data_IF_637770357072
#
_entry.id   IF_637770357072
#
_cell.length_a   1.000
_cell.length_b   1.000
_cell.length_c   1.000
_cell.angle_alpha   90.00
_cell.angle_beta   90.00
_cell.angle_gamma   90.00
#
_symmetry.space_group_name_H-M   'P 1'
#
loop_
_entity.id
_entity.type
_entity.pdbx_description
1 polymer ?
#
# COMPACT_ATOMS: atom_id res chain seq x y z
N UNK A 1 -24.64 -5.84 2.51
CA UNK A 1 -24.99 -5.05 2.00
C UNK A 1 -23.96 -4.35 0.85
N UNK A 2 -24.55 -4.77 -0.79
CA UNK A 2 -23.35 -4.42 -1.69
C UNK A 2 -23.39 -2.78 -1.63
N UNK A 3 -22.54 -2.41 -2.33
CA UNK A 3 -22.00 -0.66 -2.75
C UNK A 3 -22.35 -0.53 -3.93
N UNK A 4 -24.04 -0.11 -4.36
CA UNK A 4 -23.68 0.34 -5.85
C UNK A 4 -22.87 1.98 -5.72
N UNK A 5 -21.96 1.86 -6.67
CA UNK A 5 -21.15 3.15 -6.52
C UNK A 5 -20.30 3.01 -7.72
N UNK A 6 -20.42 4.17 -8.22
CA UNK A 6 -19.08 4.18 -9.54
C UNK A 6 -17.70 4.24 -9.32
N UNK A 7 -16.95 4.36 -10.16
CA UNK A 7 -15.36 4.05 -9.67
C UNK A 7 -14.77 4.88 -8.55
N UNK A 8 -15.43 6.22 -9.13
CA UNK A 8 -15.42 7.58 -8.61
C UNK A 8 -15.98 7.46 -7.12
N UNK A 9 -16.81 7.04 -7.27
CA UNK A 9 -16.99 6.57 -4.93
C UNK A 9 -16.32 6.12 -4.81
N UNK A 10 -15.80 5.01 -5.21
CA UNK A 10 -15.01 4.05 -4.77
C UNK A 10 -13.73 4.16 -4.60
N UNK A 11 -13.05 5.33 -5.12
CA UNK A 11 -11.76 6.07 -5.18
C UNK A 11 -12.07 7.14 -3.98
N UNK A 12 -13.08 7.54 -3.84
CA UNK A 12 -13.43 8.85 -2.55
C UNK A 12 -13.08 7.80 -1.42
N UNK A 13 -14.03 6.67 -1.44
CA UNK A 13 -14.14 5.68 0.07
C UNK A 13 -12.49 5.61 0.61
N UNK A 14 -11.92 4.53 -0.69
CA UNK A 14 -10.73 4.04 -0.72
C UNK A 14 -9.98 5.29 0.41
N UNK A 15 -9.69 6.31 -0.93
CA UNK A 15 -9.29 7.54 0.07
C UNK A 15 -9.48 7.58 1.71
N UNK A 16 -10.76 7.87 2.04
CA UNK A 16 -11.51 8.20 3.23
C UNK A 16 -10.81 7.17 4.36
N UNK A 17 -11.29 6.03 3.80
CA UNK A 17 -10.50 4.72 4.61
C UNK A 17 -8.84 4.69 5.10
N UNK A 18 -8.19 5.15 3.64
CA UNK A 18 -6.66 5.27 3.69
C UNK A 18 -6.28 6.05 4.67
N UNK A 19 -6.48 7.52 4.17
CA UNK A 19 -6.47 9.07 5.24
C UNK A 19 -6.52 8.72 6.64
N UNK A 20 -7.85 8.09 6.95
CA UNK A 20 -8.06 7.64 8.33
C UNK A 20 -7.27 7.01 8.91
N UNK A 21 -6.54 5.56 8.65
CA UNK A 21 -6.13 4.18 8.62
C UNK A 21 -4.54 4.88 8.65
N UNK A 22 -3.97 5.65 7.76
CA UNK A 22 -2.36 5.86 7.94
C UNK A 22 -2.34 7.37 7.98
N UNK A 23 -2.86 8.33 8.69
CA UNK A 23 -2.78 9.57 8.43
C UNK A 23 -1.02 10.43 7.75
N UNK A 24 0.15 9.47 8.25
CA UNK A 24 1.31 9.73 7.94
C UNK A 24 1.46 9.80 6.53
N UNK A 25 0.68 8.85 6.06
CA UNK A 25 1.02 8.14 4.49
C UNK A 25 0.38 9.36 3.50
N UNK A 26 0.93 9.71 2.64
CA UNK A 26 0.41 10.77 1.14
C UNK A 26 -0.42 9.26 0.29
N UNK A 27 -1.47 9.44 0.10
CA UNK A 27 -1.91 8.68 -1.14
C UNK A 27 -2.78 9.26 -1.98
N UNK A 28 -2.18 8.83 -3.77
CA UNK A 28 -2.57 9.17 -4.83
C UNK A 28 -3.73 7.86 -5.07
N UNK A 29 -5.06 8.42 -5.05
CA UNK A 29 -5.81 7.43 -5.54
C UNK A 29 -6.58 7.79 -6.63
N UNK A 30 -6.53 7.08 -7.92
CA UNK A 30 -7.41 7.11 -9.22
C UNK A 30 -8.08 6.12 -9.70
N UNK A 31 -9.47 6.81 -10.27
CA UNK A 31 -10.49 5.66 -10.82
C UNK A 31 -10.10 5.97 -12.50
N UNK A 32 -10.50 5.16 -12.83
CA UNK A 32 -10.66 5.26 -14.12
C UNK A 32 -11.63 4.32 -14.45
N UNK A 33 -13.56 5.53 -14.76
CA UNK A 33 -14.66 4.65 -15.26
C UNK A 33 -14.56 3.64 -16.23
N UNK A 34 -13.02 3.70 -17.33
CA UNK A 34 -13.62 3.25 -18.87
C UNK A 34 -13.04 1.56 -18.50
N UNK A 35 -12.07 1.57 -17.62
CA UNK A 35 -11.73 0.30 -17.00
C UNK A 35 -11.84 -0.47 -16.14
N UNK A 36 -13.04 0.38 -15.71
CA UNK A 36 -13.59 -0.36 -13.76
C UNK A 36 -12.20 -0.59 -13.08
N UNK A 37 -11.01 0.38 -13.50
CA UNK A 37 -10.55 -0.24 -12.47
C UNK A 37 -10.07 1.00 -11.47
N UNK A 38 -8.86 1.26 -10.08
CA UNK A 38 -8.94 2.04 -9.56
C UNK A 38 -7.50 1.70 -8.97
N UNK A 39 -6.73 2.81 -8.92
CA UNK A 39 -5.04 2.67 -8.64
C UNK A 39 -4.40 3.81 -7.45
N UNK A 40 -4.28 3.00 -6.68
CA UNK A 40 -3.69 3.81 -5.24
C UNK A 40 -1.82 3.72 -5.36
N UNK A 41 -1.23 4.53 -5.46
CA UNK A 41 -0.29 4.76 -5.09
C UNK A 41 0.23 5.70 -3.82
N UNK A 42 1.64 5.19 -3.64
CA UNK A 42 2.07 6.42 -2.57
C UNK A 42 3.36 6.24 -2.20
N UNK A 43 4.65 7.21 -1.69
CA UNK A 43 5.50 7.03 -1.52
C UNK A 43 5.76 6.83 0.07
N UNK A 44 7.19 5.61 -0.13
CA UNK A 44 7.53 5.47 1.56
C UNK A 44 6.26 4.92 2.41
N UNK A 45 6.57 5.12 3.65
CA UNK A 45 5.23 5.02 4.76
C UNK A 45 5.01 3.45 4.82
N UNK A 46 3.49 3.17 4.84
CA UNK A 46 2.75 1.63 5.08
C UNK A 46 3.46 0.76 4.23
N UNK A 47 3.57 -0.19 4.71
CA UNK A 47 3.64 -1.60 3.38
C UNK A 47 2.33 -1.84 2.79
N UNK A 48 2.65 -2.19 1.64
CA UNK A 48 1.80 -2.73 0.41
C UNK A 48 0.57 -3.68 1.31
N UNK A 49 0.87 -4.34 1.93
CA UNK A 49 0.17 -5.60 2.30
C UNK A 49 -1.03 -4.88 3.38
N UNK A 50 -0.43 -4.31 3.93
CA UNK A 50 -1.69 -3.27 4.90
C UNK A 50 -2.50 -2.09 4.05
N UNK A 51 -1.83 -1.42 3.21
CA UNK A 51 -2.78 -1.15 2.19
C UNK A 51 -3.63 -1.78 1.70
N UNK A 52 -3.67 -3.33 0.74
CA UNK A 52 -3.98 -4.21 0.22
C UNK A 52 -5.17 -4.38 1.35
N UNK A 53 -5.16 -4.98 2.55
CA UNK A 53 -5.80 -5.31 3.47
C UNK A 53 -7.27 -3.96 3.95
N UNK A 54 -6.62 -2.72 3.60
CA UNK A 54 -7.71 -2.22 4.29
C UNK A 54 -8.51 -1.64 3.21
N UNK A 55 -8.02 -1.97 1.78
CA UNK A 55 -9.61 -1.79 0.94
C UNK A 55 -9.71 -2.77 -0.25
N UNK A 56 -9.20 -3.71 -0.26
CA UNK A 56 -8.86 -5.00 -1.27
C UNK A 56 -10.92 -5.82 -0.96
N UNK A 57 -11.51 -5.53 0.36
CA UNK A 57 -12.77 -5.95 -0.04
C UNK A 57 -14.02 -4.85 -0.86
N UNK A 58 -13.01 -3.75 -1.33
CA UNK A 58 -13.94 -2.73 -1.96
C UNK A 58 -13.79 -3.59 -3.16
N UNK A 59 -13.65 -4.20 -4.05
CA UNK A 59 -12.94 -5.32 -5.28
C UNK A 59 -14.43 -6.17 -5.11
N UNK A 60 -15.05 -7.02 -4.00
CA UNK A 60 -15.71 -7.76 -3.92
C UNK A 60 -16.83 -6.81 -3.24
N UNK A 61 -17.06 -5.66 -2.98
CA UNK A 61 -18.58 -5.47 -2.74
C UNK A 61 -18.74 -4.36 -3.43
N UNK A 62 -18.11 -4.14 -4.48
CA UNK A 62 -18.88 -3.21 -5.54
C UNK A 62 -19.72 -3.87 -6.63
N UNK A 63 -20.31 -2.95 -6.79
CA UNK A 63 -21.53 -3.32 -7.46
C UNK A 63 -22.12 -1.77 -8.60
N UNK A 64 -21.73 -1.70 -9.81
CA UNK A 64 -22.32 -0.76 -10.68
C UNK A 64 -23.54 -0.75 -11.44
N UNK A 65 -23.99 0.20 -10.90
CA UNK A 65 -25.47 0.60 -11.84
C UNK A 65 -26.56 -0.54 -11.33
N UNK A 66 -26.41 -1.00 -10.47
CA UNK A 66 -27.36 -2.34 -10.37
C UNK A 66 -27.15 -3.59 -11.10
N UNK A 67 -26.42 -3.50 -12.10
CA UNK A 67 -26.67 -4.63 -12.50
C UNK A 67 -24.51 -5.23 -12.49
N UNK A 68 -25.26 -6.98 -11.94
CA UNK A 68 -23.97 -7.67 -11.51
C UNK A 68 -22.97 -7.72 -12.60
N UNK A 69 -22.55 -7.04 -13.03
CA UNK A 69 -21.70 -7.08 -13.61
C UNK A 69 -20.24 -7.90 -13.76
N UNK A 70 -20.00 -8.82 -14.09
CA UNK A 70 -18.85 -9.95 -14.03
C UNK A 70 -17.76 -9.69 -13.59
N UNK A 71 -17.65 -8.25 -14.10
CA UNK A 71 -16.15 -7.29 -13.96
C UNK A 71 -15.78 -6.79 -11.96
N UNK A 72 -15.46 -7.32 -11.50
CA UNK A 72 -15.07 -6.65 -10.39
C UNK A 72 -14.15 -5.49 -10.60
N UNK A 73 -14.63 -4.71 -9.63
CA UNK A 73 -13.89 -3.36 -9.50
C UNK A 73 -12.24 -3.98 -9.38
N UNK A 74 -11.21 -3.61 -9.99
CA UNK A 74 -10.17 -4.09 -10.09
C UNK A 74 -8.92 -3.07 -9.34
N UNK A 75 -8.28 -3.17 -8.43
CA UNK A 75 -7.22 -2.52 -7.16
C UNK A 75 -5.79 -2.42 -7.87
N UNK A 76 -4.98 -1.64 -8.56
CA UNK A 76 -3.62 -1.44 -8.48
C UNK A 76 -3.12 -0.94 -7.09
N UNK A 77 -2.19 -1.30 -6.71
CA UNK A 77 -1.33 -1.14 -5.52
C UNK A 77 0.12 -0.80 -6.08
N UNK A 78 0.69 0.67 -5.92
CA UNK A 78 1.86 0.71 -6.65
C UNK A 78 2.59 1.70 -5.00
N UNK A 79 3.56 0.75 -4.67
CA UNK A 79 4.24 1.62 -3.64
C UNK A 79 5.73 2.08 -4.03
N UNK A 80 6.33 3.36 -4.01
CA UNK A 80 7.95 3.59 -4.38
C UNK A 80 8.81 3.71 -2.98
N UNK A 81 9.73 3.38 -3.31
CA UNK A 81 10.86 3.49 -2.16
C UNK A 81 11.26 4.50 -2.32
N UNK A 82 11.41 5.54 -1.89
CA UNK A 82 12.65 6.63 -2.11
C UNK A 82 14.12 6.23 -1.92
N UNK A 83 15.16 6.87 -2.56
CA UNK A 83 16.21 6.30 -2.44
C UNK A 83 16.87 6.40 -1.08
N UNK A 84 16.72 7.41 -0.34
CA UNK A 84 16.95 7.31 1.31
C UNK A 84 16.64 6.09 1.54
N UNK A 85 15.22 6.07 1.91
CA UNK A 85 14.32 5.05 2.61
C UNK A 85 15.19 3.66 2.23
N UNK A 86 15.66 3.11 0.94
CA UNK A 86 16.50 2.17 0.72
C UNK A 86 17.97 2.41 1.28
N UNK A 87 18.38 3.36 1.14
CA UNK A 87 19.84 3.24 2.02
C UNK A 87 19.97 3.13 3.04
N UNK A 88 18.69 3.33 4.19
CA UNK A 88 18.37 3.07 5.14
C UNK A 88 18.38 1.08 5.49
N UNK A 89 17.42 0.73 4.66
CA UNK A 89 16.83 -0.28 5.07
C UNK A 89 18.30 -1.24 4.15
N UNK A 90 18.91 -0.79 3.54
CA UNK A 90 20.47 -1.23 3.05
C UNK A 90 21.98 -1.36 4.08
N UNK A 91 21.85 0.20 4.56
CA UNK A 91 22.88 -0.06 5.57
C UNK A 91 22.45 -1.04 6.58
N UNK A 92 21.29 -0.89 7.47
CA UNK A 92 20.49 -1.80 8.70
C UNK A 92 21.18 -3.17 8.27
N UNK A 93 20.78 -3.25 7.06
CA UNK A 93 21.26 -4.91 6.62
C UNK A 93 22.77 -5.52 6.76
N UNK A 94 23.31 -4.46 6.53
CA UNK A 94 25.10 -4.50 6.63
C UNK A 94 25.61 -4.35 7.86
N UNK A 95 25.01 -3.66 8.77
CA UNK A 95 24.97 -3.67 10.16
C UNK A 95 24.17 -4.71 10.87
N UNK A 96 23.86 -5.70 10.67
CA UNK A 96 23.18 -6.67 11.36
C UNK A 96 23.76 -7.91 10.43
N UNK A 97 25.02 -7.69 9.83
CA UNK A 97 25.78 -8.32 9.35
C UNK A 97 24.93 -9.60 8.50
N UNK A 98 24.02 -9.62 7.54
CA UNK A 98 23.56 -10.05 7.09
C UNK A 98 24.33 -10.75 5.94
N UNK A 99 24.56 -11.77 5.03
CA UNK A 99 25.12 -11.63 3.73
C UNK A 99 24.27 -11.65 2.60
N UNK A 100 24.98 -10.78 1.87
CA UNK A 100 24.37 -10.79 0.34
C UNK A 100 23.96 -12.34 -0.35
N UNK A 101 23.69 -12.40 -0.98
CA UNK A 101 23.26 -13.59 -2.11
C UNK A 101 24.32 -13.35 -3.21
N UNK A 102 24.55 -13.78 -4.22
CA UNK A 102 24.83 -13.63 -5.66
C UNK A 102 24.64 -12.10 -6.12
N UNK A 103 25.68 -11.47 -6.38
CA UNK A 103 25.92 -10.27 -6.97
C UNK A 103 25.51 -9.21 -6.20
N UNK A 104 25.47 -9.70 -5.08
CA UNK A 104 25.86 -8.36 -3.89
C UNK A 104 24.49 -8.08 -3.53
N UNK A 105 23.30 -8.67 -3.50
CA UNK A 105 22.06 -8.01 -3.36
C UNK A 105 21.83 -9.33 -2.31
N UNK A 106 20.55 -7.88 -1.58
CA UNK A 106 19.94 -8.81 -0.31
C UNK A 106 18.57 -9.53 -0.95
N UNK A 107 18.47 -10.66 -0.06
CA UNK A 107 16.86 -11.30 -0.61
C UNK A 107 15.75 -10.31 -0.27
N UNK A 108 15.17 -10.35 -0.67
CA UNK A 108 13.33 -9.91 -0.89
C UNK A 108 13.16 -9.99 0.31
N UNK A 109 13.04 -11.12 1.37
CA UNK A 109 12.68 -11.52 2.42
C UNK A 109 13.38 -10.88 3.40
N UNK A 110 14.44 -10.23 3.63
CA UNK A 110 15.80 -9.34 3.78
C UNK A 110 14.89 -8.13 4.15
N UNK A 111 15.15 -7.79 2.81
CA UNK A 111 14.80 -5.98 2.75
C UNK A 111 13.45 -5.76 3.42
N UNK A 112 12.42 -7.06 3.17
CA UNK A 112 10.52 -6.64 4.01
C UNK A 112 10.84 -6.53 5.44
N UNK A 113 12.13 -7.87 5.96
CA UNK A 113 11.79 -7.65 7.53
C UNK A 113 12.61 -6.73 7.89
N UNK A 114 13.53 -6.16 6.94
CA UNK A 114 14.15 -4.85 7.85
C UNK A 114 13.25 -3.66 7.32
N UNK A 115 12.87 -3.49 6.60
CA UNK A 115 11.84 -2.66 6.57
C UNK A 115 10.45 -2.21 7.56
N UNK A 116 9.84 -3.84 7.55
CA UNK A 116 9.12 -3.86 8.49
C UNK A 116 8.97 -3.00 10.07
N UNK A 117 10.80 -3.58 10.43
CA UNK A 117 11.24 -3.09 11.55
C UNK A 117 11.44 -1.60 11.63
N UNK A 118 11.87 -1.23 10.72
CA UNK A 118 11.74 0.46 10.51
C UNK A 118 10.71 1.06 10.67
N UNK A 119 9.42 0.25 10.00
CA UNK A 119 8.40 1.29 9.97
C UNK A 119 7.88 1.28 11.84
N UNK A 120 7.91 -0.18 12.46
CA UNK A 120 7.26 -0.36 13.64
C UNK A 120 8.17 0.69 14.88
N UNK A 121 9.55 0.65 14.48
CA UNK A 121 10.10 1.65 15.40
C UNK A 121 9.89 3.29 15.15
N UNK A 122 9.41 3.88 13.88
CA UNK A 122 8.99 4.97 13.87
C UNK A 122 7.68 5.03 14.36
N UNK A 123 6.20 4.22 14.18
CA UNK A 123 5.46 4.11 14.72
C UNK A 123 5.46 3.60 16.65
N UNK A 124 6.27 3.59 16.89
CA UNK A 124 6.62 3.41 17.85
C UNK A 124 7.56 4.65 18.83
N UNK A 125 8.37 5.45 17.92
CA UNK A 125 9.09 6.58 18.19
C UNK A 125 7.79 8.09 18.00
N UNK A 126 6.98 7.84 17.10
CA UNK A 126 5.86 8.99 17.35
C UNK A 126 4.34 8.40 17.87
N UNK A 127 4.48 6.97 18.65
CA UNK A 127 3.29 6.35 19.71
C UNK A 127 3.91 6.90 21.13
N UNK A 128 4.74 7.81 21.49
CA UNK A 128 5.43 8.05 22.77
C UNK A 128 5.11 9.54 22.53
N UNK A 129 4.11 10.13 22.72
CA UNK A 129 3.83 11.75 23.33
C UNK A 129 2.36 11.26 23.92
#
# INVERSE_FOLDING_TARGET
MKLCSTPAIAAKIARGILKKRFPATKFSVRANAYALTLSVSWDDGVMKEHVTQAIEWLEKDFVWENQEYNNSLYITYERNLSPERKAIIHNRLVDEKIDTEWFGEFRSTFLRSAERRLIQEFVLSDGIK
#
